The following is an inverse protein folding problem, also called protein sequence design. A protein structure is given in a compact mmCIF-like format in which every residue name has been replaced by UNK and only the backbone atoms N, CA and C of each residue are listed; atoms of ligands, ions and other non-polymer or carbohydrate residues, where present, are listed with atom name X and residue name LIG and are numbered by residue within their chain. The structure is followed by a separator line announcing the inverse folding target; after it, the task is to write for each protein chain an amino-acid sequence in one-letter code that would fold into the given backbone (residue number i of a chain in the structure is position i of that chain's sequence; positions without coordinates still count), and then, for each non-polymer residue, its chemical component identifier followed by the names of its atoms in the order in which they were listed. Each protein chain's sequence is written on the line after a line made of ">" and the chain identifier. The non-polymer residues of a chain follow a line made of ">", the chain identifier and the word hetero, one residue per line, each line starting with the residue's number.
data_IF_647679939371
#
_entry.id   IF_647679939371
#
_cell.length_a   1.000
_cell.length_b   1.000
_cell.length_c   1.000
_cell.angle_alpha   90.00
_cell.angle_beta   90.00
_cell.angle_gamma   90.00
#
_symmetry.space_group_name_H-M   'P 1'
#
loop_
_entity.id
_entity.type
_entity.pdbx_description
1 polymer ?
#
# COMPACT_ATOMS: atom_id res chain seq x y z
N UNK A 1 34.87 -6.68 -12.87
CA UNK A 1 34.80 -6.05 -11.45
C UNK A 1 36.22 -6.87 -11.21
N UNK A 2 36.62 -7.92 -11.18
CA UNK A 2 37.83 -8.67 -11.18
C UNK A 2 39.03 -7.89 -11.36
N UNK A 3 39.05 -7.70 -13.21
CA UNK A 3 40.34 -6.95 -13.80
C UNK A 3 40.24 -5.68 -13.16
N UNK A 4 39.15 -4.96 -12.84
CA UNK A 4 39.25 -3.78 -12.31
C UNK A 4 40.13 -3.16 -10.59
N UNK A 5 40.17 -3.90 -9.75
CA UNK A 5 40.54 -4.32 -8.73
C UNK A 5 42.02 -4.66 -8.72
N UNK A 6 42.65 -5.00 -10.10
CA UNK A 6 44.04 -5.38 -9.83
C UNK A 6 44.68 -4.39 -10.80
N UNK A 7 43.89 -3.08 -11.32
CA UNK A 7 44.22 -2.01 -12.42
C UNK A 7 45.11 -0.94 -11.32
N UNK A 8 46.12 -0.53 -11.94
CA UNK A 8 46.97 0.68 -11.47
C UNK A 8 46.08 1.83 -10.75
N UNK A 9 44.82 1.97 -11.51
CA UNK A 9 43.82 3.00 -10.63
C UNK A 9 42.43 2.41 -10.80
N UNK A 10 42.05 1.47 -9.68
CA UNK A 10 40.75 0.68 -9.89
C UNK A 10 39.54 1.52 -9.77
N UNK A 11 39.51 2.79 -9.30
CA UNK A 11 38.63 4.08 -9.20
C UNK A 11 38.15 3.93 -10.93
N UNK A 12 39.55 4.74 -11.69
CA UNK A 12 38.73 4.86 -13.18
C UNK A 12 38.05 3.52 -14.21
N UNK A 13 38.64 2.58 -13.97
CA UNK A 13 38.05 1.29 -14.27
C UNK A 13 36.50 0.92 -13.62
N UNK A 14 36.29 0.83 -11.93
CA UNK A 14 34.86 0.31 -11.23
C UNK A 14 34.27 1.73 -11.47
N UNK A 15 34.49 2.88 -11.40
CA UNK A 15 33.59 3.97 -11.00
C UNK A 15 32.19 4.04 -12.27
N UNK A 16 32.60 3.93 -13.38
CA UNK A 16 31.64 3.74 -15.19
C UNK A 16 31.02 2.27 -14.81
N UNK A 17 31.65 1.27 -14.82
CA UNK A 17 31.32 -0.33 -14.78
C UNK A 17 30.19 0.05 -13.40
N UNK A 18 30.20 0.56 -12.28
CA UNK A 18 29.18 0.48 -10.91
C UNK A 18 28.40 1.59 -11.51
N UNK A 19 28.27 2.72 -12.26
CA UNK A 19 27.27 3.36 -12.68
C UNK A 19 26.53 3.01 -13.53
N UNK A 20 27.22 1.98 -14.33
CA UNK A 20 26.05 0.92 -14.96
C UNK A 20 25.56 0.23 -14.48
N UNK A 21 25.72 -0.46 -13.63
CA UNK A 21 25.38 -1.66 -13.09
C UNK A 21 24.10 -0.97 -12.34
N UNK A 22 24.34 -0.12 -11.96
CA UNK A 22 23.02 1.03 -10.99
C UNK A 22 22.09 1.20 -11.78
N UNK A 23 22.15 1.56 -13.20
CA UNK A 23 21.59 2.03 -13.77
C UNK A 23 20.43 0.71 -14.22
N UNK A 24 21.20 -0.28 -14.68
CA UNK A 24 20.59 -1.41 -15.23
C UNK A 24 20.19 -2.79 -14.39
N UNK A 25 19.97 -2.10 -12.91
CA UNK A 25 19.74 -2.82 -11.83
C UNK A 25 18.54 -1.94 -11.15
N UNK A 26 18.37 -1.02 -11.23
CA UNK A 26 17.55 0.35 -10.81
C UNK A 26 17.37 0.40 -9.20
N UNK A 27 19.28 0.03 -8.79
CA UNK A 27 20.05 0.05 -7.04
C UNK A 27 20.11 1.57 -7.58
N UNK A 28 20.06 2.12 -5.98
CA UNK A 28 20.46 3.29 -5.94
C UNK A 28 21.74 3.48 -5.56
N UNK A 29 22.38 2.66 -5.21
CA UNK A 29 24.01 2.49 -5.26
C UNK A 29 24.71 1.74 -5.19
N UNK A 30 25.75 1.53 -6.28
CA UNK A 30 26.81 -0.03 -6.10
C UNK A 30 28.38 0.72 -5.46
N UNK A 31 28.83 0.30 -4.64
CA UNK A 31 30.40 0.14 -3.70
C UNK A 31 30.74 -0.34 -3.72
N UNK A 32 32.01 -0.34 -4.91
CA UNK A 32 33.26 -1.55 -4.58
C UNK A 32 34.18 -1.05 -3.56
N UNK A 33 34.76 -1.63 -2.43
CA UNK A 33 35.92 -1.19 -2.06
C UNK A 33 37.04 -2.69 -1.59
N UNK A 34 37.78 -1.69 -1.10
CA UNK A 34 39.03 -2.89 -0.66
C UNK A 34 38.41 -3.79 0.71
N UNK A 35 39.04 -4.93 1.01
CA UNK A 35 38.64 -5.67 2.27
C UNK A 35 38.62 -4.60 3.36
N UNK A 36 39.52 -3.88 3.57
CA UNK A 36 39.74 -2.87 4.69
C UNK A 36 38.74 -1.69 4.58
N UNK A 37 37.61 -2.01 3.48
CA UNK A 37 36.72 -0.76 3.47
C UNK A 37 36.75 0.50 3.06
N UNK A 38 37.92 0.48 1.95
CA UNK A 38 38.28 1.71 1.41
C UNK A 38 37.46 1.79 -0.07
N UNK A 39 36.90 2.73 -0.08
CA UNK A 39 35.59 2.71 -1.36
C UNK A 39 36.55 2.89 -2.98
N UNK A 40 36.52 2.70 -3.53
CA UNK A 40 37.05 2.59 -5.26
C UNK A 40 36.03 3.19 -5.98
N UNK A 41 34.52 3.07 -5.44
CA UNK A 41 33.43 3.32 -6.38
C UNK A 41 32.06 4.22 -5.30
N UNK A 42 31.77 5.11 -5.89
CA UNK A 42 30.33 5.98 -5.32
C UNK A 42 29.54 6.45 -5.98
N UNK A 43 28.16 6.75 -5.82
CA UNK A 43 27.61 7.89 -6.20
C UNK A 43 27.80 9.64 -6.17
N UNK A 44 28.50 9.67 -4.70
CA UNK A 44 29.43 10.83 -4.52
C UNK A 44 30.64 10.99 -5.00
N UNK A 45 31.42 11.70 -5.32
CA UNK A 45 32.86 11.39 -5.71
C UNK A 45 33.71 12.02 -5.20
N UNK A 46 32.91 12.58 -3.93
CA UNK A 46 33.75 13.02 -2.95
C UNK A 46 33.94 12.22 -1.80
N UNK A 47 33.05 11.00 -2.19
CA UNK A 47 33.20 10.07 -0.87
C UNK A 47 34.24 8.67 -1.37
N UNK A 48 34.47 8.86 -2.45
CA UNK A 48 35.64 8.09 -3.07
C UNK A 48 36.62 8.35 -2.07
N UNK A 49 37.64 6.89 -2.07
CA UNK A 49 38.84 6.81 -0.86
C UNK A 49 38.90 7.00 0.48
N UNK A 50 37.53 6.98 0.58
CA UNK A 50 36.93 8.04 2.05
C UNK A 50 36.44 5.88 2.61
N UNK A 51 36.61 5.60 4.29
CA UNK A 51 36.13 4.70 4.62
C UNK A 51 34.30 4.60 4.79
N UNK A 52 34.00 2.83 4.29
CA UNK A 52 32.86 2.89 4.25
C UNK A 52 31.80 2.29 5.28
N UNK A 53 30.83 2.97 5.65
CA UNK A 53 30.61 3.16 7.01
C UNK A 53 29.26 2.40 6.66
N UNK A 54 29.49 1.03 7.66
CA UNK A 54 28.57 -0.24 8.00
C UNK A 54 29.34 -1.48 8.82
N UNK A 55 28.56 -2.71 8.74
CA UNK A 55 29.08 -4.21 8.44
C UNK A 55 29.88 -4.83 7.55
N UNK A 56 31.06 -4.71 7.64
CA UNK A 56 32.06 -5.99 6.57
C UNK A 56 32.80 -6.55 6.88
N UNK A 57 32.62 -7.20 8.24
CA UNK A 57 33.84 -8.29 9.02
C UNK A 57 32.90 -9.18 8.41
N UNK A 58 31.81 -10.10 8.42
CA UNK A 58 31.38 -11.53 7.53
C UNK A 58 31.43 -11.43 6.16
N UNK A 59 31.67 -10.18 5.72
CA UNK A 59 31.88 -10.08 4.07
C UNK A 59 34.12 -10.33 4.06
N UNK A 60 34.45 -9.77 4.95
CA UNK A 60 35.89 -10.08 4.79
C UNK A 60 36.27 -11.19 4.59
N UNK A 61 34.93 -12.35 5.77
CA UNK A 61 35.37 -13.86 6.23
C UNK A 61 35.14 -14.35 5.07
N UNK A 62 34.37 -14.10 3.98
CA UNK A 62 33.64 -14.64 2.85
C UNK A 62 32.63 -14.77 2.80
N UNK A 63 31.40 -14.22 3.51
CA UNK A 63 29.95 -14.32 4.45
C UNK A 63 29.21 -13.18 3.30
N UNK A 64 28.14 -13.02 3.31
CA UNK A 64 26.99 -11.88 2.94
C UNK A 64 26.52 -10.99 4.04
N UNK A 65 26.21 -9.97 4.23
CA UNK A 65 25.93 -9.14 5.17
C UNK A 65 24.48 -8.40 4.34
N UNK A 66 23.25 -8.53 5.05
CA UNK A 66 22.23 -7.64 4.82
C UNK A 66 22.12 -6.89 5.99
N UNK A 67 21.87 -5.60 5.89
CA UNK A 67 21.56 -4.94 6.79
C UNK A 67 20.78 -3.33 6.56
N UNK A 68 19.71 -2.87 7.30
CA UNK A 68 19.46 -1.99 6.92
C UNK A 68 20.41 -0.92 7.84
N UNK A 69 20.70 0.29 7.12
CA UNK A 69 21.77 0.88 7.95
C UNK A 69 21.57 2.54 7.36
N UNK A 70 21.90 3.62 7.92
CA UNK A 70 21.74 5.01 7.95
C UNK A 70 23.17 5.16 7.26
N UNK A 71 23.50 5.39 5.90
CA UNK A 71 24.91 5.78 5.47
C UNK A 71 24.75 7.28 5.01
N UNK A 72 26.04 7.14 4.08
CA UNK A 72 25.87 8.61 3.57
C UNK A 72 25.21 9.04 2.83
N UNK A 73 24.27 8.24 1.93
CA UNK A 73 22.80 8.27 1.36
C UNK A 73 21.59 8.68 1.69
N UNK A 74 21.54 8.26 3.00
CA UNK A 74 20.67 8.24 3.79
C UNK A 74 20.33 6.89 4.48
N UNK A 75 19.08 6.52 5.51
CA UNK A 75 18.12 5.02 5.71
C UNK A 75 18.60 4.42 4.20
N UNK A 76 18.85 3.25 4.12
CA UNK A 76 19.25 2.00 2.83
C UNK A 76 18.98 0.34 3.38
N UNK A 77 18.47 -0.37 3.05
CA UNK A 77 18.64 -1.60 2.76
C UNK A 77 19.98 -2.34 1.83
N UNK A 78 21.03 -2.90 1.83
CA UNK A 78 22.04 -3.15 1.48
C UNK A 78 22.33 -4.39 1.92
N UNK A 79 23.09 -5.34 0.27
CA UNK A 79 23.89 -6.25 0.50
C UNK A 79 25.44 -5.74 0.12
N UNK A 80 26.56 -6.74 1.05
CA UNK A 80 27.55 -6.20 1.34
C UNK A 80 27.79 -7.82 0.81
N UNK A 81 28.87 -8.01 -0.19
CA UNK A 81 29.31 -9.23 -0.74
C UNK A 81 31.12 -9.39 -1.23
N UNK A 82 31.46 -10.49 -0.71
CA UNK A 82 32.84 -10.60 -1.12
C UNK A 82 33.21 -10.72 -2.95
N UNK A 83 34.00 -10.06 -3.37
CA UNK A 83 34.93 -10.93 -4.52
C UNK A 83 35.79 -11.63 -4.30
N UNK A 84 35.94 -12.99 -4.94
CA UNK A 84 37.00 -13.92 -4.23
C UNK A 84 37.85 -13.96 -5.48
N UNK A 85 39.01 -13.79 -5.35
CA UNK A 85 39.67 -14.16 -6.62
C UNK A 85 40.83 -15.37 -6.05
N UNK A 86 41.27 -16.16 -6.60
CA UNK A 86 42.02 -17.34 -6.44
C UNK A 86 42.10 -17.95 -4.74
N UNK A 87 40.46 -17.91 -4.07
CA UNK A 87 40.22 -18.64 -2.92
C UNK A 87 40.59 -17.19 -2.03
N UNK A 88 40.94 -15.87 -2.24
CA UNK A 88 41.07 -15.06 -1.54
C UNK A 88 40.17 -13.48 -1.70
N UNK A 89 39.49 -13.02 -0.37
CA UNK A 89 38.81 -12.07 -0.71
C UNK A 89 39.75 -10.68 -0.94
N UNK A 90 39.32 -10.37 -2.37
CA UNK A 90 39.91 -9.42 -3.16
C UNK A 90 39.59 -7.75 -2.87
N UNK A 91 38.23 -7.66 -2.64
CA UNK A 91 37.47 -6.64 -2.09
C UNK A 91 35.75 -7.29 -2.02
N UNK A 92 35.28 -5.92 -2.01
CA UNK A 92 34.03 -6.40 -1.15
C UNK A 92 32.92 -5.07 -2.23
N UNK A 93 31.94 -5.60 -2.87
CA UNK A 93 30.73 -4.93 -3.61
C UNK A 93 29.41 -4.35 -2.13
N UNK A 94 29.29 -3.31 -1.97
CA UNK A 94 27.87 -3.37 -1.65
C UNK A 94 26.89 -2.44 -2.22
N UNK A 95 25.83 -3.06 -2.36
CA UNK A 95 24.70 -2.88 -3.75
C UNK A 95 23.43 -2.50 -2.70
N UNK A 96 22.99 -1.64 -2.83
CA UNK A 96 21.73 -1.39 -2.08
C UNK A 96 20.59 -0.26 -2.44
N UNK A 97 18.82 -0.13 -1.59
CA UNK A 97 18.37 1.05 -2.12
C UNK A 97 18.00 1.84 -1.25
N UNK A 98 17.77 3.03 -0.99
CA UNK A 98 17.31 3.83 -0.38
C UNK A 98 16.28 3.62 -0.05
N UNK A 99 15.54 4.01 1.75
CA UNK A 99 14.22 3.61 2.33
C UNK A 99 12.86 4.65 1.36
N UNK A 100 13.80 6.14 1.36
CA UNK A 100 13.27 7.26 0.72
C UNK A 100 12.86 6.88 -0.58
N UNK A 101 12.75 6.36 -1.16
CA UNK A 101 12.59 5.97 -2.75
C UNK A 101 11.28 5.01 -2.46
N UNK A 102 11.08 4.12 -1.92
CA UNK A 102 9.99 3.59 -1.79
C UNK A 102 8.97 4.35 -0.90
N UNK A 103 9.26 4.86 0.25
CA UNK A 103 8.04 5.91 0.45
C UNK A 103 7.31 6.81 -0.75
N UNK A 104 8.41 7.23 -1.48
CA UNK A 104 8.37 8.36 -2.72
C UNK A 104 7.02 7.98 -3.59
N UNK A 105 7.24 6.92 -4.37
CA UNK A 105 6.51 5.76 -4.88
C UNK A 105 4.93 5.25 -4.28
N UNK A 106 4.89 4.97 -3.51
CA UNK A 106 3.49 4.82 -2.68
C UNK A 106 2.67 5.95 -2.30
N UNK A 107 3.51 6.77 -1.88
CA UNK A 107 2.70 8.15 -1.71
C UNK A 107 2.04 8.78 -3.23
N UNK A 108 2.31 8.59 -4.08
CA UNK A 108 2.18 9.17 -5.37
C UNK A 108 0.49 8.06 -6.06
N UNK A 109 0.54 6.97 -5.25
CA UNK A 109 -0.70 6.14 -5.64
C UNK A 109 -1.77 6.18 -4.56
N UNK A 110 -1.48 6.88 -3.30
CA UNK A 110 -2.87 7.02 -2.39
C UNK A 110 -3.50 8.00 -2.70
N UNK A 111 -3.56 9.11 -3.39
CA UNK A 111 -4.70 10.00 -3.75
C UNK A 111 -5.41 9.24 -5.10
N UNK A 112 -4.93 8.35 -5.86
CA UNK A 112 -5.64 7.86 -6.87
C UNK A 112 -6.61 7.08 -6.03
N UNK A 113 -6.21 6.07 -5.09
CA UNK A 113 -7.08 4.82 -4.71
C UNK A 113 -7.82 5.95 -3.77
N UNK A 114 -7.59 6.69 -2.98
CA UNK A 114 -8.47 7.34 -2.38
C UNK A 114 -9.71 8.13 -3.32
N UNK A 115 -9.49 8.88 -3.84
CA UNK A 115 -9.80 9.56 -4.88
C UNK A 115 -10.92 8.38 -5.62
N UNK A 116 -10.73 7.31 -5.76
CA UNK A 116 -11.25 5.90 -6.54
C UNK A 116 -12.51 5.40 -5.20
N UNK A 117 -12.33 5.69 -4.70
CA UNK A 117 -12.92 5.22 -3.15
C UNK A 117 -13.83 6.06 -2.54
N UNK A 118 -13.37 7.51 -2.64
CA UNK A 118 -14.65 8.37 -2.45
C UNK A 118 -15.45 8.55 -3.40
N UNK A 119 -15.03 8.74 -4.63
CA UNK A 119 -16.14 8.80 -5.71
C UNK A 119 -17.19 7.25 -5.54
N UNK A 120 -16.41 6.21 -5.37
CA UNK A 120 -17.84 5.39 -5.05
C UNK A 120 -18.44 5.39 -3.90
N UNK A 121 -18.23 5.41 -2.87
CA UNK A 121 -18.91 6.35 -1.72
C UNK A 121 -19.82 7.41 -1.85
N UNK A 122 -19.75 8.06 -2.86
CA UNK A 122 -20.46 9.33 -3.05
C UNK A 122 -21.92 8.77 -4.03
N UNK A 123 -20.88 8.08 -5.08
CA UNK A 123 -22.18 7.31 -6.27
C UNK A 123 -23.28 6.20 -5.34
N UNK A 124 -22.40 5.04 -4.16
CA UNK A 124 -23.66 4.52 -3.60
C UNK A 124 -24.48 5.53 -2.28
N UNK A 125 -23.63 6.53 -1.99
CA UNK A 125 -24.68 7.50 -1.17
C UNK A 125 -25.83 8.10 -1.72
N UNK A 126 -25.69 8.72 -3.34
CA UNK A 126 -26.18 9.28 -3.83
C UNK A 126 -27.72 8.06 -4.16
N UNK A 127 -27.25 7.06 -4.62
CA UNK A 127 -28.07 5.79 -5.12
C UNK A 127 -28.75 5.98 -4.11
N UNK A 128 -28.29 5.38 -2.82
CA UNK A 128 -28.91 5.02 -1.70
C UNK A 128 -30.41 6.26 -1.44
N UNK A 129 -29.78 7.60 -1.46
CA UNK A 129 -30.41 8.86 -1.01
C UNK A 129 -31.82 8.86 -2.07
N UNK A 130 -31.66 8.87 -3.52
CA UNK A 130 -32.39 8.43 -4.49
C UNK A 130 -33.52 7.80 -4.36
N UNK A 131 -33.07 6.33 -4.31
CA UNK A 131 -33.77 5.54 -3.88
C UNK A 131 -35.01 5.84 -2.83
N UNK A 132 -34.08 6.12 -1.39
CA UNK A 132 -35.26 6.30 -0.73
C UNK A 132 -36.24 7.43 -0.82
N UNK A 133 -35.63 8.56 -1.47
CA UNK A 133 -36.79 9.92 -2.13
C UNK A 133 -37.79 9.30 -3.10
N UNK A 134 -37.46 8.24 -3.88
CA UNK A 134 -38.47 7.79 -4.74
C UNK A 134 -39.49 6.63 -4.38
N UNK A 135 -38.98 5.67 -3.24
CA UNK A 135 -40.14 5.37 -2.55
C UNK A 135 -41.03 5.61 -1.33
N UNK A 136 -40.46 6.90 -0.52
CA UNK A 136 -41.03 7.82 0.16
C UNK A 136 -42.23 8.56 -0.74
N UNK A 137 -41.86 8.68 -2.60
CA UNK A 137 -42.99 9.33 -3.34
C UNK A 137 -43.97 8.17 -4.02
N UNK A 138 -43.72 6.99 -3.92
CA UNK A 138 -44.41 6.04 -4.57
C UNK A 138 -45.27 5.17 -3.71
N UNK A 139 -44.65 5.19 -2.17
CA UNK A 139 -45.70 4.88 -0.63
C UNK A 139 -46.79 6.29 -0.72
N UNK A 140 -47.81 6.17 -1.25
CA UNK A 140 -48.51 7.07 -0.43
C UNK A 140 -48.88 6.45 0.86
N UNK A 141 -49.23 7.39 1.82
CA UNK A 141 -49.13 7.77 3.24
C UNK A 141 -49.91 6.18 3.52
N UNK A 142 -49.43 5.07 3.55
CA UNK A 142 -49.61 3.84 3.96
C UNK A 142 -48.96 4.71 5.92
N UNK A 143 -49.61 5.47 6.10
CA UNK A 143 -49.10 5.69 8.05
C UNK A 143 -49.54 4.85 8.90
N UNK A 144 -49.29 4.62 9.86
CA UNK A 144 -49.77 3.79 10.89
C UNK A 144 -51.15 3.82 11.16
N UNK A 145 -51.74 5.28 10.98
CA UNK A 145 -52.56 5.72 11.18
C UNK A 145 -54.37 5.01 10.68
N UNK A 146 -53.54 4.56 9.53
CA UNK A 146 -54.94 3.90 8.53
C UNK A 146 -54.95 2.24 8.51
N UNK A 147 -54.15 1.26 9.41
CA UNK A 147 -54.05 0.60 10.03
C UNK A 147 -54.86 0.39 11.10
N UNK A 148 -54.67 1.44 12.06
CA UNK A 148 -55.70 1.59 13.40
C UNK A 148 -56.91 1.94 12.73
N UNK A 149 -57.46 2.90 12.33
CA UNK A 149 -58.51 2.70 11.40
C UNK A 149 -59.34 1.61 11.15
N UNK A 150 -58.68 0.61 10.39
CA UNK A 150 -58.80 -0.43 9.88
C UNK A 150 -59.47 -1.72 10.77
N UNK A 151 -58.63 -1.83 11.95
CA UNK A 151 -58.89 -2.46 13.03
C UNK A 151 -59.78 -1.80 14.32
N UNK A 152 -60.24 -0.69 14.05
CA UNK A 152 -61.05 -0.24 14.97
C UNK A 152 -62.30 -0.36 14.12
N UNK A 153 -62.32 -0.83 12.75
CA UNK A 153 -63.42 -1.04 11.95
C UNK A 153 -63.92 -2.05 12.18
N UNK A 154 -62.86 -3.19 11.72
CA UNK A 154 -62.92 -4.88 12.03
C UNK A 154 -63.73 -5.16 13.47
N UNK A 155 -63.08 -4.03 14.20
CA UNK A 155 -63.13 -4.17 15.57
C UNK A 155 -64.94 -4.03 16.05
N UNK A 156 -65.61 -2.70 15.65
CA UNK A 156 -67.08 -2.79 15.90
C UNK A 156 -67.65 -3.44 14.82
N UNK A 157 -67.35 -3.74 13.58
CA UNK A 157 -68.36 -4.75 12.94
C UNK A 157 -68.32 -6.31 13.76
N UNK A 158 -66.71 -6.86 14.48
CA UNK A 158 -67.13 -8.21 14.80
C UNK A 158 -68.20 -7.81 16.41
N UNK A 159 -68.21 -6.42 16.82
CA UNK A 159 -68.60 -6.05 18.34
C UNK A 159 -70.41 -5.99 17.89
N UNK A 160 -70.23 -5.76 16.66
CA UNK A 160 -71.94 -5.45 15.81
C UNK A 160 -72.57 -6.68 15.43
N UNK A 161 -71.96 -7.68 14.77
CA UNK A 161 -72.33 -9.41 15.01
C UNK A 161 -72.68 -9.74 15.89
N UNK A 162 -71.54 -9.48 17.16
CA UNK A 162 -72.02 -10.43 18.18
C UNK A 162 -73.05 -10.30 19.38
N UNK A 163 -73.77 -8.80 19.13
CA UNK A 163 -75.20 -8.52 19.68
C UNK A 163 -76.49 -8.89 18.85
N UNK A 164 -75.98 -9.63 18.04
CA UNK A 164 -77.45 -10.29 17.13
C UNK A 164 -78.13 -9.04 16.31
N UNK A 165 -78.05 -9.18 14.97
CA UNK A 165 -78.80 -8.65 14.15
C UNK A 165 -80.07 -9.50 13.45
N UNK A 166 -80.88 -8.47 14.50
CA UNK A 166 -82.48 -8.54 13.74
C UNK A 166 -82.56 -8.14 12.56
N UNK A 167 -82.34 -9.26 11.31
CA UNK A 167 -82.73 -8.65 9.97
C UNK A 167 -84.60 -9.05 9.66
N UNK A 168 -85.25 -7.48 10.22
CA UNK A 168 -86.54 -7.47 10.07
C UNK A 168 -87.06 -7.14 8.36
N UNK A 169 -88.13 -7.96 7.41
CA UNK A 169 -88.32 -7.57 6.58
C UNK A 169 -89.28 -5.95 6.88
N UNK A 170 -89.19 -5.51 5.68
CA UNK A 170 -90.09 -4.44 5.49
C UNK A 170 -91.74 -4.12 5.71
N UNK A 171 -92.65 -5.32 6.10
CA UNK A 171 -93.53 -6.05 6.95
C UNK A 171 -92.87 -6.32 8.26
N UNK A 172 -92.23 -6.18 9.14
CA UNK A 172 -91.55 -6.36 10.44
C UNK A 172 -92.09 -7.45 10.92
N UNK A 173 -91.68 -8.46 10.07
CA UNK A 173 -91.44 -10.04 10.13
C UNK A 173 -90.20 -10.46 10.25
N UNK A 174 -89.67 -11.61 11.46
CA UNK A 174 -88.78 -11.85 11.60
C UNK A 174 -88.73 -13.12 10.66
#
# INVERSE_FOLDING_TARGET
>A
VVSGLSAPDPTSVLQPLAAQVQRDTGTDFVVVMTPDGIRYTHRDPTQIGGRFRGTIAPAVAGGTVVETFTGTLGPSVRAVVPVVVAGRVAGLVAVGRTINHVSAEMTRQLPLLAGTTAAALLVAGAGSWLASRWLRRSTHDLGPAELSRMYEYYDAVLHAVREGLLLLDRAGRL
#
